data_IF_335549300000
#
_entry.id   IF_335549300000
#
_cell.length_a   1.000
_cell.length_b   1.000
_cell.length_c   1.000
_cell.angle_alpha   90.00
_cell.angle_beta   90.00
_cell.angle_gamma   90.00
#
_symmetry.space_group_name_H-M   'P 1'
#
loop_
_entity.id
_entity.type
_entity.pdbx_description
1 polymer ?
#
# COMPACT_ATOMS: atom_id res chain seq x y z
N UNK A 1 -10.56 22.25 -16.80
CA UNK A 1 -10.50 21.30 -16.83
C UNK A 1 -9.44 20.28 -16.36
N UNK A 2 -9.76 18.97 -15.13
CA UNK A 2 -8.90 18.66 -14.51
C UNK A 2 -8.03 17.79 -15.35
N UNK A 3 -6.94 17.89 -15.86
CA UNK A 3 -6.11 17.09 -16.43
C UNK A 3 -6.00 15.80 -16.45
N UNK A 4 -6.76 14.82 -17.41
CA UNK A 4 -6.22 13.41 -16.36
C UNK A 4 -4.83 13.15 -16.13
N UNK A 5 -4.76 13.57 -14.23
CA UNK A 5 -3.14 13.10 -13.49
C UNK A 5 -3.30 11.43 -13.48
N UNK A 6 -2.29 10.73 -14.49
CA UNK A 6 -1.63 9.62 -14.25
C UNK A 6 -0.70 9.40 -12.97
N UNK A 7 -1.07 9.10 -11.95
CA UNK A 7 -0.21 8.94 -11.20
C UNK A 7 -0.37 7.60 -9.77
N UNK A 8 0.96 7.40 -8.96
CA UNK A 8 0.62 5.96 -8.38
C UNK A 8 0.87 6.49 -6.64
N UNK A 9 -0.70 6.16 -6.05
CA UNK A 9 0.46 6.78 -4.31
C UNK A 9 0.97 5.14 -4.16
N UNK A 10 2.43 5.62 -4.25
CA UNK A 10 3.58 4.64 -3.37
C UNK A 10 3.09 4.38 -1.94
N UNK A 11 3.38 3.39 -1.43
CA UNK A 11 3.11 3.00 -0.30
C UNK A 11 2.18 3.03 -0.01
N UNK A 12 0.86 2.76 -0.09
CA UNK A 12 -0.61 3.23 0.69
C UNK A 12 -0.30 2.25 2.30
N UNK A 13 -0.12 3.11 3.25
CA UNK A 13 -0.13 2.33 4.46
C UNK A 13 -1.08 2.73 5.46
N UNK A 14 -1.88 4.00 5.50
CA UNK A 14 -2.69 4.35 6.39
C UNK A 14 -3.60 5.62 5.90
N UNK A 15 -4.52 4.97 5.72
CA UNK A 15 -5.71 6.09 4.92
C UNK A 15 -6.72 5.23 5.34
N UNK A 16 -8.42 6.58 5.36
CA UNK A 16 -9.56 5.52 5.97
C UNK A 16 -10.11 5.68 4.49
N UNK A 17 -11.36 4.48 4.48
CA UNK A 17 -12.02 4.36 2.94
C UNK A 17 -12.18 5.72 2.34
N UNK A 18 -12.63 7.01 2.73
CA UNK A 18 -12.54 7.95 2.52
C UNK A 18 -11.36 8.87 1.51
N UNK A 19 -10.54 8.59 2.45
CA UNK A 19 -9.51 8.84 1.82
C UNK A 19 -8.56 8.18 0.34
N UNK A 20 -9.08 6.75 0.39
CA UNK A 20 -8.94 5.70 -0.55
C UNK A 20 -9.71 6.14 -1.86
N UNK A 21 -10.89 6.40 -1.52
CA UNK A 21 -12.17 6.91 -2.61
C UNK A 21 -11.44 8.49 -2.88
N UNK A 22 -10.90 9.35 -2.10
CA UNK A 22 -10.69 10.30 -2.86
C UNK A 22 -8.97 10.32 -3.99
N UNK A 23 -8.38 9.45 -3.51
CA UNK A 23 -7.09 9.17 -4.89
C UNK A 23 -7.91 7.92 -6.02
N UNK A 24 -8.66 7.40 -5.88
CA UNK A 24 -9.71 6.71 -6.76
C UNK A 24 -10.55 7.43 -7.32
N UNK A 25 -11.32 8.90 -7.33
CA UNK A 25 -11.51 10.09 -7.59
C UNK A 25 -10.90 10.62 -8.63
N UNK A 26 -9.79 10.82 -8.22
CA UNK A 26 -8.47 11.60 -8.90
C UNK A 26 -7.67 10.77 -10.10
N UNK A 27 -8.66 9.80 -10.34
CA UNK A 27 -8.00 8.61 -11.29
C UNK A 27 -6.61 8.18 -10.90
N UNK A 28 -6.25 7.98 -9.75
CA UNK A 28 -4.81 7.19 -9.23
C UNK A 28 -4.68 5.87 -8.98
N UNK A 29 -3.84 5.35 -9.30
CA UNK A 29 -3.38 3.88 -8.76
C UNK A 29 -2.91 3.65 -8.07
N UNK A 30 -3.12 2.31 -7.13
CA UNK A 30 -2.69 2.51 -5.25
C UNK A 30 -1.62 1.25 -5.25
N UNK A 31 -0.69 1.95 -4.42
CA UNK A 31 0.47 0.97 -4.35
C UNK A 31 0.37 0.06 -2.92
N UNK A 32 0.51 -1.36 -2.82
CA UNK A 32 -0.17 -2.08 -1.68
C UNK A 32 1.81 -2.97 -1.58
N UNK A 33 2.56 -2.76 -0.24
CA UNK A 33 3.76 -3.17 -0.09
C UNK A 33 3.45 -4.58 1.18
N UNK A 34 4.69 -4.66 1.43
CA UNK A 34 4.49 -5.67 2.28
C UNK A 34 4.29 -5.52 3.72
N UNK A 35 4.02 -4.14 3.91
CA UNK A 35 2.94 -3.65 4.63
C UNK A 35 2.03 -4.19 5.53
N UNK A 36 1.03 -4.75 4.60
CA UNK A 36 -0.51 -5.36 4.74
C UNK A 36 -0.18 -6.65 5.66
N UNK A 37 1.15 -7.75 5.16
CA UNK A 37 1.97 -8.19 6.08
C UNK A 37 2.26 -8.28 7.80
N UNK A 38 1.96 -6.71 8.51
CA UNK A 38 2.38 -6.34 9.66
C UNK A 38 1.01 -7.07 10.66
N UNK A 39 1.19 -7.65 11.86
CA UNK A 39 0.04 -8.07 12.03
C UNK A 39 -0.18 -7.24 13.05
N UNK A 40 0.34 -6.26 13.20
CA UNK A 40 0.37 -4.89 14.66
C UNK A 40 -0.39 -3.86 13.65
N UNK A 41 0.02 -3.35 12.09
CA UNK A 41 -0.51 -2.09 11.74
C UNK A 41 -1.11 -2.37 10.48
N UNK A 42 -0.66 -3.71 9.78
CA UNK A 42 -1.50 -4.16 8.09
C UNK A 42 -2.87 -4.50 8.19
N UNK A 43 -3.56 -4.79 9.80
CA UNK A 43 -4.76 -5.42 9.43
C UNK A 43 -5.79 -4.41 9.33
N UNK A 44 -5.45 -3.18 9.29
CA UNK A 44 -6.19 -1.80 8.98
C UNK A 44 -6.28 -1.99 7.35
N UNK A 45 -4.98 -1.93 6.95
CA UNK A 45 -4.56 -1.53 5.56
C UNK A 45 -5.50 -2.30 4.84
N UNK A 46 -5.43 -3.89 5.29
CA UNK A 46 -6.07 -5.41 4.80
C UNK A 46 -7.93 -4.98 4.33
N UNK A 47 -8.48 -4.53 5.25
CA UNK A 47 -9.39 -3.94 5.22
C UNK A 47 -10.04 -3.15 3.96
N UNK A 48 -9.40 -2.08 3.55
CA UNK A 48 -9.25 -1.15 2.58
C UNK A 48 -8.89 -2.00 1.02
N UNK A 49 -7.84 -2.84 1.03
CA UNK A 49 -7.53 -3.91 0.10
C UNK A 49 -8.92 -4.43 -1.31
N UNK A 50 -10.23 -5.08 -0.22
CA UNK A 50 -11.44 -4.99 -1.48
C UNK A 50 -11.83 -4.15 -2.71
N UNK A 51 -11.35 -2.86 -1.31
CA UNK A 51 -12.02 -1.28 -2.44
C UNK A 51 -11.15 -1.24 -3.31
N UNK A 52 -10.35 -1.27 -3.26
CA UNK A 52 -9.31 -0.95 -4.66
C UNK A 52 -10.20 -1.94 -6.11
N UNK A 53 -9.91 -1.23 -6.86
CA UNK A 53 -10.37 -2.24 -8.28
C UNK A 53 -9.17 -2.64 -8.82
N UNK A 54 -9.41 -3.71 -8.93
CA UNK A 54 -8.23 -4.40 -9.32
C UNK A 54 -7.01 -3.66 -10.45
N UNK A 55 -7.67 -2.84 -11.80
CA UNK A 55 -7.15 -2.38 -12.71
C UNK A 55 -6.36 -1.12 -11.99
N UNK A 56 -6.66 -1.13 -10.83
CA UNK A 56 -5.68 0.42 -10.07
C UNK A 56 -4.76 -0.25 -8.87
N UNK A 57 -5.11 -1.51 -8.53
CA UNK A 57 -4.09 -1.98 -7.72
C UNK A 57 -2.84 -2.55 -8.13
N UNK A 58 -1.86 -2.04 -7.32
CA UNK A 58 -0.29 -2.15 -7.56
C UNK A 58 0.32 -2.91 -6.33
N UNK A 59 1.17 -3.96 -6.73
CA UNK A 59 1.75 -4.96 -5.66
C UNK A 59 3.76 -4.22 -5.58
N UNK A 60 3.74 -4.03 -4.35
CA UNK A 60 5.48 -3.07 -4.27
C UNK A 60 6.07 -3.46 -3.29
N UNK A 61 7.67 -3.86 -3.29
CA UNK A 61 8.40 -4.55 -2.60
C UNK A 61 8.67 -3.27 -1.58
N UNK A 62 8.84 -2.01 -1.81
CA UNK A 62 9.65 -0.98 -1.29
C UNK A 62 10.80 -1.62 -0.93
N UNK A 63 11.71 -2.05 -1.48
CA UNK A 63 13.06 -2.76 -1.11
C UNK A 63 14.36 -1.72 -1.22
N UNK A 64 14.87 -1.18 -0.52
CA UNK A 64 15.49 -2.60 0.59
C UNK A 64 14.73 -2.49 1.86
N UNK A 65 13.35 -1.71 2.23
CA UNK A 65 12.31 -1.93 3.31
C UNK A 65 11.79 -3.11 3.26
N UNK A 66 11.00 -2.48 4.70
CA UNK A 66 9.22 -3.41 4.94
C UNK A 66 9.55 -4.75 4.34
N UNK A 67 10.27 -5.38 5.04
CA UNK A 67 10.36 -6.88 4.91
C UNK A 67 9.10 -7.10 5.63
N UNK A 68 8.41 -8.33 5.06
CA UNK A 68 7.28 -9.14 4.98
C UNK A 68 7.30 -9.89 6.38
N UNK A 69 6.47 -9.35 7.84
CA UNK A 69 6.57 -10.04 8.91
C UNK A 69 6.87 -11.37 8.78
N UNK A 70 5.83 -12.06 8.54
CA UNK A 70 4.94 -13.56 8.01
C UNK A 70 6.69 -13.85 7.68
N UNK A 71 7.77 -13.77 6.94
CA UNK A 71 9.28 -14.31 6.82
C UNK A 71 10.18 -14.36 7.29
N UNK A 72 11.05 -15.17 7.30
CA UNK A 72 12.10 -15.89 8.07
C UNK A 72 12.78 -14.39 7.80
N UNK A 73 13.53 -14.08 8.49
CA UNK A 73 14.62 -12.68 7.89
C UNK A 73 15.90 -13.57 7.35
N UNK A 74 16.30 -13.27 6.37
CA UNK A 74 17.27 -13.65 5.89
C UNK A 74 18.71 -13.17 6.42
N UNK A 75 18.34 -11.42 6.80
CA UNK A 75 19.72 -11.36 7.28
C UNK A 75 19.17 -11.02 9.12
N UNK A 76 20.74 -10.35 9.68
CA UNK A 76 20.34 -9.57 10.63
C UNK A 76 19.71 -8.59 10.36
N UNK A 77 18.79 -8.09 11.59
CA UNK A 77 18.33 -6.69 11.32
C UNK A 77 19.61 -5.11 11.69
N UNK A 78 19.46 -4.65 10.60
CA UNK A 78 19.96 -3.25 10.52
C UNK A 78 19.04 -2.07 10.97
N UNK A 79 17.64 -2.36 11.69
CA UNK A 79 17.15 -0.80 11.75
C UNK A 79 16.75 -1.29 13.10
N UNK A 80 17.16 0.08 14.08
CA UNK A 80 16.59 0.49 15.31
C UNK A 80 15.13 1.34 14.92
#
# INVERSE_FOLDING_TARGET
>A
QHENFHGVIHCFTNGTLDVLQKYLALNLYIGITGWVCDDRRGKDLAKLIPHIPLDRLLIETDAPFLLPRNMPRPWPSQNE
#
